data_IF_963428239074
#
_entry.id   IF_963428239074
#
_cell.length_a   1.000
_cell.length_b   1.000
_cell.length_c   1.000
_cell.angle_alpha   90.00
_cell.angle_beta   90.00
_cell.angle_gamma   90.00
#
_symmetry.space_group_name_H-M   'P 1'
#
loop_
_entity.id
_entity.type
_entity.pdbx_description
1 polymer ?
#
# COMPACT_ATOMS: atom_id res chain seq x y z
N UNK A 1 -10.93 -11.56 25.74
CA UNK A 1 -10.22 -10.26 25.67
C UNK A 1 -8.57 -10.96 25.02
N UNK A 2 -8.21 -10.26 23.90
CA UNK A 2 -6.40 -10.45 23.69
C UNK A 2 -5.57 -10.03 24.57
N UNK A 3 -4.60 -10.58 24.68
CA UNK A 3 -3.36 -9.99 25.82
C UNK A 3 -2.61 -8.90 25.63
N UNK A 4 -2.14 -8.30 25.67
CA UNK A 4 -1.62 -6.90 25.53
C UNK A 4 -0.09 -7.32 24.54
N UNK A 5 0.57 -8.32 24.74
CA UNK A 5 1.02 -8.85 23.72
C UNK A 5 0.70 -9.12 22.29
N UNK A 6 -0.27 -9.59 22.21
CA UNK A 6 -0.69 -10.15 21.06
C UNK A 6 -1.61 -8.78 20.59
N UNK A 7 -2.31 -7.48 21.11
CA UNK A 7 -2.41 -6.60 20.55
C UNK A 7 -1.32 -5.93 20.11
N UNK A 8 -0.14 -5.81 20.63
CA UNK A 8 0.91 -5.13 19.97
C UNK A 8 1.58 -5.88 18.86
N UNK A 9 2.13 -7.15 18.87
CA UNK A 9 1.94 -7.88 17.48
C UNK A 9 0.99 -7.42 16.38
N UNK A 10 0.00 -7.41 16.61
CA UNK A 10 -1.34 -7.09 15.72
C UNK A 10 -0.87 -5.92 15.67
N UNK A 11 -0.85 -4.85 16.24
CA UNK A 11 -0.11 -3.36 15.99
C UNK A 11 0.76 -3.12 15.37
N UNK A 12 1.75 -4.32 14.95
CA UNK A 12 2.70 -4.09 13.81
C UNK A 12 2.45 -4.24 12.53
N UNK A 13 1.35 -4.45 12.19
CA UNK A 13 0.80 -5.21 10.76
C UNK A 13 -0.68 -3.99 10.75
N UNK A 14 -0.68 -3.03 10.99
CA UNK A 14 -2.15 -1.98 11.06
C UNK A 14 -1.60 -0.61 10.92
N UNK A 15 -1.78 -0.10 9.96
CA UNK A 15 -1.77 1.42 8.95
C UNK A 15 -2.89 1.94 9.29
N UNK A 16 -2.86 2.97 10.50
CA UNK A 16 -4.02 3.71 10.43
C UNK A 16 -4.11 5.26 9.98
N UNK A 17 -5.42 5.70 9.91
CA UNK A 17 -5.88 7.26 9.21
C UNK A 17 -6.18 7.87 10.29
N UNK A 18 -6.41 9.12 9.83
CA UNK A 18 -7.59 9.93 10.77
C UNK A 18 -7.81 11.22 9.76
N UNK A 19 -8.88 11.81 10.18
CA UNK A 19 -9.08 13.43 9.70
C UNK A 19 -8.61 14.67 10.05
N UNK A 20 -8.70 15.31 9.70
CA UNK A 20 -7.84 16.81 9.85
C UNK A 20 -6.47 17.46 10.11
N UNK A 21 -5.95 18.26 10.67
CA UNK A 21 -4.27 18.18 10.03
C UNK A 21 -3.86 17.89 11.56
N UNK A 22 -4.31 17.62 12.67
CA UNK A 22 -4.13 17.42 14.19
C UNK A 22 -4.36 15.92 14.13
N UNK A 23 -3.10 15.42 15.00
CA UNK A 23 -3.14 13.79 14.96
C UNK A 23 -4.26 13.78 16.12
N UNK A 24 -5.11 13.27 16.41
CA UNK A 24 -6.33 12.95 17.77
C UNK A 24 -5.37 11.81 18.39
N UNK A 25 -5.81 12.25 19.94
CA UNK A 25 -5.29 11.83 20.94
C UNK A 25 -5.33 10.45 21.05
N UNK A 26 -6.41 9.90 20.82
CA UNK A 26 -6.60 8.55 20.86
C UNK A 26 -5.94 7.63 19.46
N UNK A 27 -5.22 8.11 18.45
CA UNK A 27 -4.00 7.42 17.59
C UNK A 27 -2.75 8.03 18.34
N UNK A 28 -2.39 8.67 18.99
CA UNK A 28 -1.27 8.87 19.76
C UNK A 28 -1.13 8.03 20.69
N UNK A 29 -2.24 7.40 21.67
CA UNK A 29 -2.07 6.82 22.62
C UNK A 29 -2.21 5.16 21.50
N UNK A 30 -2.63 4.87 20.53
CA UNK A 30 -2.78 3.68 20.35
C UNK A 30 -1.09 3.12 19.81
N UNK A 31 -0.55 4.61 19.30
CA UNK A 31 0.94 4.66 18.80
C UNK A 31 1.66 4.16 20.16
N UNK A 32 1.53 5.50 21.14
CA UNK A 32 2.26 4.84 22.13
C UNK A 32 2.29 3.46 22.92
N UNK A 33 0.88 2.80 22.96
CA UNK A 33 0.92 1.30 23.27
C UNK A 33 1.43 0.51 22.60
N UNK A 34 1.80 0.40 21.03
CA UNK A 34 2.79 -0.13 20.57
C UNK A 34 1.44 -1.05 19.17
N UNK A 35 0.42 -0.08 18.95
CA UNK A 35 -0.73 -0.87 18.31
C UNK A 35 -1.12 0.01 17.04
N UNK A 36 0.53 0.62 15.94
CA UNK A 36 0.05 1.01 14.94
C UNK A 36 1.85 0.47 14.51
N UNK A 37 1.58 0.35 13.36
CA UNK A 37 2.87 0.26 11.89
C UNK A 37 3.18 1.30 11.38
N UNK A 38 1.86 1.86 11.24
CA UNK A 38 2.40 3.51 10.88
C UNK A 38 1.01 4.17 10.31
N UNK A 39 0.78 5.06 9.82
CA UNK A 39 -0.36 5.95 9.59
C UNK A 39 -0.16 6.56 7.94
N UNK A 40 -1.31 6.69 7.17
CA UNK A 40 -1.30 6.97 5.79
C UNK A 40 -2.07 8.52 6.00
N UNK A 41 -1.23 9.37 5.43
CA UNK A 41 -1.86 11.07 5.37
C UNK A 41 -2.52 11.52 4.28
N UNK A 42 -3.92 11.97 3.85
CA UNK A 42 -4.16 12.65 2.93
C UNK A 42 -4.36 14.36 2.89
N UNK A 43 -4.51 14.10 1.17
CA UNK A 43 -4.53 15.83 1.39
C UNK A 43 -5.10 16.99 2.77
N UNK A 44 -6.23 16.68 3.16
CA UNK A 44 -6.81 17.03 4.10
C UNK A 44 -5.63 17.20 5.48
N UNK A 45 -5.18 16.29 5.75
CA UNK A 45 -3.84 16.08 6.77
C UNK A 45 -2.49 17.37 6.15
N UNK A 46 -2.86 17.76 5.25
CA UNK A 46 -0.98 18.22 4.23
C UNK A 46 -1.38 19.92 3.56
N UNK A 47 -2.91 20.23 4.09
CA UNK A 47 -3.29 21.63 3.54
C UNK A 47 -2.43 22.47 3.85
N UNK A 48 -1.76 22.70 5.38
CA UNK A 48 -0.74 23.91 5.54
C UNK A 48 0.71 23.06 6.10
N UNK A 49 1.78 23.42 4.68
CA UNK A 49 2.76 22.38 5.47
C UNK A 49 3.23 22.38 6.83
N UNK A 50 3.31 23.96 7.87
CA UNK A 50 3.87 23.84 8.95
C UNK A 50 3.00 22.86 10.05
N UNK A 51 1.51 22.60 9.86
CA UNK A 51 0.41 21.91 10.67
C UNK A 51 1.55 20.46 10.44
N UNK A 52 0.83 20.01 9.16
CA UNK A 52 1.70 18.95 8.65
C UNK A 52 3.50 18.65 9.26
N UNK A 53 4.17 19.41 9.50
CA UNK A 53 5.58 19.07 10.15
C UNK A 53 5.12 19.27 11.76
N UNK A 54 4.14 19.57 12.41
CA UNK A 54 3.89 19.64 13.33
C UNK A 54 3.28 17.76 13.47
N UNK A 55 2.27 17.66 13.22
CA UNK A 55 1.61 15.91 13.17
C UNK A 55 2.32 15.22 13.11
N UNK A 56 3.91 15.28 12.20
CA UNK A 56 4.48 14.52 11.94
C UNK A 56 5.06 14.40 13.11
N UNK A 57 5.73 15.29 13.37
CA UNK A 57 6.78 15.49 14.63
C UNK A 57 5.71 14.58 15.97
N UNK A 58 4.71 14.95 16.20
CA UNK A 58 3.64 14.39 17.25
C UNK A 58 3.96 12.54 17.10
N UNK A 59 3.34 12.54 15.50
CA UNK A 59 3.33 11.18 15.28
C UNK A 59 4.74 10.12 15.79
N UNK A 60 5.70 10.73 15.28
CA UNK A 60 6.83 10.29 15.44
C UNK A 60 7.68 10.22 16.92
N UNK A 61 7.29 11.00 18.12
CA UNK A 61 7.43 11.27 19.38
C UNK A 61 6.75 10.30 20.20
N UNK A 62 5.10 9.65 19.85
CA UNK A 62 4.33 8.94 20.20
C UNK A 62 5.33 7.26 19.91
N UNK A 63 5.64 7.31 18.64
CA UNK A 63 6.45 5.91 18.44
C UNK A 63 7.48 5.78 19.03
N UNK A 64 8.22 6.97 19.70
CA UNK A 64 9.67 6.59 20.22
C UNK A 64 8.99 6.31 21.50
N UNK A 65 8.50 6.81 22.35
CA UNK A 65 7.25 6.44 23.42
C UNK A 65 7.07 4.84 23.80
N UNK A 66 6.91 4.19 22.45
CA UNK A 66 6.17 3.48 21.94
C UNK A 66 7.10 1.90 22.49
N UNK A 67 7.01 0.58 23.54
CA UNK A 67 7.37 -0.05 23.57
C UNK A 67 8.26 -0.92 22.36
N UNK A 68 10.29 -0.91 22.49
CA UNK A 68 11.00 -0.85 21.41
C UNK A 68 11.24 0.08 20.54
N UNK A 69 10.07 1.22 20.59
CA UNK A 69 11.08 2.24 20.06
C UNK A 69 10.93 2.59 18.55
N UNK A 70 10.35 1.46 17.32
CA UNK A 70 10.54 0.94 16.27
C UNK A 70 9.78 2.56 15.75
N UNK A 71 10.31 2.99 14.33
CA UNK A 71 9.97 3.83 13.20
C UNK A 71 8.33 3.72 12.90
N UNK A 72 7.79 4.89 12.93
CA UNK A 72 6.35 4.71 12.07
C UNK A 72 6.77 4.69 11.06
N UNK A 73 5.51 3.64 9.82
CA UNK A 73 5.43 4.13 8.33
C UNK A 73 4.48 5.34 8.35
N UNK A 74 5.67 6.19 7.78
CA UNK A 74 4.60 7.45 7.56
C UNK A 74 4.26 7.30 5.99
N UNK A 75 3.21 7.15 5.72
CA UNK A 75 2.67 7.28 3.88
C UNK A 75 1.70 8.20 3.36
N UNK A 76 1.71 7.95 2.08
CA UNK A 76 0.65 9.14 1.24
C UNK A 76 0.79 8.35 -0.50
N UNK A 77 -0.01 8.97 -1.08
CA UNK A 77 -0.17 8.27 -2.32
C UNK A 77 0.21 10.31 -2.78
N UNK A 78 1.92 9.60 -3.14
CA UNK A 78 2.40 11.01 -4.02
C UNK A 78 2.75 10.24 -5.63
N UNK A 79 1.31 9.53 -6.21
CA UNK A 79 2.15 9.46 -7.60
C UNK A 79 2.21 10.34 -8.95
N UNK A 80 1.45 11.38 -8.80
CA UNK A 80 2.09 12.88 -9.33
C UNK A 80 0.40 12.99 -10.29
N UNK A 81 0.39 13.89 -10.94
CA UNK A 81 -0.83 14.28 -11.79
C UNK A 81 -2.17 14.31 -10.80
N UNK A 82 -3.41 13.79 -11.36
CA UNK A 82 -4.43 13.70 -10.17
C UNK A 82 -4.49 13.17 -8.83
N UNK A 83 -3.23 12.40 -8.91
CA UNK A 83 -2.93 11.32 -7.66
C UNK A 83 -1.58 12.02 -6.50
N UNK A 84 -2.14 13.23 -6.50
CA UNK A 84 -1.33 13.29 -5.43
C UNK A 84 -1.25 14.42 -4.31
N UNK A 85 -1.12 14.01 -3.20
CA UNK A 85 -1.63 14.31 -1.78
C UNK A 85 -1.01 15.17 -1.04
N UNK A 86 0.42 15.49 -1.47
CA UNK A 86 0.80 16.74 -0.97
C UNK A 86 1.60 17.55 -1.96
N UNK A 87 1.63 18.87 -1.75
CA UNK A 87 2.21 20.10 -2.73
C UNK A 87 3.68 19.96 -2.96
N UNK A 88 4.25 19.89 -4.34
CA UNK A 88 5.55 19.31 -4.80
C UNK A 88 5.35 18.37 -5.77
N UNK A 89 6.67 17.81 -6.05
CA UNK A 89 7.06 16.74 -6.82
C UNK A 89 6.70 15.51 -6.53
N UNK A 90 5.82 14.68 -7.83
CA UNK A 90 5.87 14.67 -9.13
C UNK A 90 5.05 15.35 -9.75
N UNK A 91 4.73 16.68 -10.34
CA UNK A 91 3.81 17.24 -11.13
C UNK A 91 3.23 16.27 -12.03
N UNK A 92 3.81 15.97 -13.18
CA UNK A 92 3.24 14.60 -14.09
C UNK A 92 2.27 13.87 -13.90
N UNK A 93 1.53 13.47 -14.57
CA UNK A 93 0.64 12.27 -14.43
C UNK A 93 1.61 11.15 -15.03
N UNK A 94 1.35 9.66 -14.56
CA UNK A 94 2.26 8.70 -15.33
C UNK A 94 1.92 8.72 -16.55
N UNK A 95 0.33 8.69 -16.94
CA UNK A 95 0.40 9.08 -18.59
C UNK A 95 1.26 10.02 -19.28
N UNK A 96 1.41 10.84 -18.53
CA UNK A 96 2.07 12.28 -18.86
C UNK A 96 3.47 12.40 -19.40
N UNK A 97 3.82 11.41 -18.52
CA UNK A 97 5.53 11.11 -18.37
C UNK A 97 5.89 10.05 -19.16
N UNK A 98 4.59 8.70 -19.21
CA UNK A 98 4.86 7.99 -20.23
C UNK A 98 4.97 8.89 -21.74
N UNK A 99 4.20 9.91 -22.21
CA UNK A 99 4.38 10.54 -23.22
C UNK A 99 5.64 11.23 -23.48
N UNK A 100 6.42 11.56 -22.22
CA UNK A 100 7.36 12.77 -22.68
C UNK A 100 8.39 12.37 -23.68
N UNK A 101 9.31 13.52 -24.14
CA UNK A 101 10.19 13.17 -25.26
C UNK A 101 11.58 12.00 -24.44
N UNK A 102 12.06 12.10 -23.46
CA UNK A 102 12.76 10.97 -22.61
C UNK A 102 11.70 10.78 -21.39
N UNK A 103 10.46 9.43 -21.49
CA UNK A 103 9.82 8.84 -20.91
C UNK A 103 10.68 8.58 -19.72
N UNK A 104 11.61 7.58 -19.96
CA UNK A 104 12.33 6.62 -18.84
C UNK A 104 13.18 7.92 -17.84
N UNK A 105 14.13 8.74 -18.15
CA UNK A 105 14.25 9.97 -17.34
C UNK A 105 13.46 10.35 -16.68
N UNK A 106 12.14 11.00 -17.19
CA UNK A 106 10.95 11.70 -16.70
C UNK A 106 10.77 10.94 -15.57
N UNK A 107 10.51 9.62 -15.72
CA UNK A 107 10.07 8.58 -14.70
C UNK A 107 11.18 8.45 -13.44
N UNK A 108 12.13 8.52 -13.74
CA UNK A 108 13.62 8.52 -12.66
C UNK A 108 13.02 10.15 -12.23
N UNK A 109 13.18 11.01 -12.84
CA UNK A 109 13.17 12.56 -12.04
C UNK A 109 12.15 12.52 -11.50
N UNK A 110 10.26 11.60 -12.14
CA UNK A 110 9.27 12.17 -11.16
C UNK A 110 9.23 11.46 -9.64
N UNK A 111 10.12 9.86 -9.92
CA UNK A 111 10.58 9.03 -8.55
C UNK A 111 11.22 10.06 -7.64
N UNK A 112 12.13 10.59 -8.07
CA UNK A 112 12.90 11.19 -7.01
C UNK A 112 12.62 12.64 -6.69
N UNK A 113 11.45 12.77 -7.71
CA UNK A 113 10.93 14.88 -7.14
C UNK A 113 9.74 13.92 -5.86
N UNK A 114 9.31 12.96 -6.39
CA UNK A 114 8.40 11.94 -4.69
C UNK A 114 9.00 12.11 -4.12
N UNK A 115 10.79 11.11 -3.87
CA UNK A 115 11.11 11.10 -2.64
C UNK A 115 11.52 11.84 -2.26
N UNK A 116 11.87 13.36 -2.64
CA UNK A 116 12.21 14.63 -2.59
C UNK A 116 10.88 15.15 -1.21
N UNK A 117 9.81 15.12 -1.87
CA UNK A 117 8.90 15.64 -1.50
C UNK A 117 8.21 14.86 0.23
N UNK A 118 8.49 13.78 0.08
CA UNK A 118 8.13 12.87 1.03
C UNK A 118 8.86 13.23 2.05
N UNK A 119 10.63 13.05 1.68
CA UNK A 119 11.54 13.38 3.02
C UNK A 119 10.90 14.91 3.29
N UNK A 120 11.12 15.80 2.51
CA UNK A 120 11.31 17.27 3.10
C UNK A 120 9.68 16.93 4.31
N UNK A 121 8.60 16.31 3.88
CA UNK A 121 7.34 16.40 4.58
C UNK A 121 7.85 15.33 5.58
N UNK A 122 8.86 14.78 5.77
CA UNK A 122 8.98 13.84 7.15
C UNK A 122 8.55 11.83 7.20
N UNK A 123 8.13 11.84 5.70
CA UNK A 123 7.53 10.57 5.67
C UNK A 123 8.82 9.45 4.76
N UNK A 124 8.34 8.55 4.58
CA UNK A 124 9.16 7.61 4.54
C UNK A 124 8.79 6.37 3.25
N UNK A 125 7.60 6.13 3.14
CA UNK A 125 6.78 5.76 1.90
C UNK A 125 6.01 6.26 1.58
N UNK A 126 5.51 5.87 0.00
CA UNK A 126 5.11 6.15 -0.90
C UNK A 126 4.13 4.77 -1.52
N UNK A 127 2.84 5.27 -1.48
CA UNK A 127 1.82 4.74 -1.84
C UNK A 127 1.97 4.31 -3.83
N UNK A 128 3.48 4.07 -4.43
CA UNK A 128 3.34 4.31 -6.01
C UNK A 128 4.65 4.03 -6.05
N UNK A 129 4.94 3.21 -7.55
CA UNK A 129 4.08 4.02 -8.39
C UNK A 129 3.11 3.17 -8.80
N UNK A 130 2.05 3.26 -9.85
CA UNK A 130 1.23 2.64 -10.53
C UNK A 130 1.83 1.78 -11.29
N UNK A 131 1.51 0.46 -11.80
CA UNK A 131 1.84 -0.72 -12.69
C UNK A 131 0.79 -1.14 -13.34
N UNK A 132 -0.45 -0.93 -13.44
CA UNK A 132 -1.32 -1.21 -14.10
C UNK A 132 -1.02 -0.83 -15.46
N UNK A 133 -1.01 -1.70 -16.34
CA UNK A 133 -1.08 -1.77 -17.91
C UNK A 133 -2.70 -1.69 -17.98
N UNK A 134 -2.91 -0.41 -18.82
CA UNK A 134 -4.41 -0.70 -19.22
C UNK A 134 -4.24 -0.78 -21.04
N UNK A 135 -5.28 -1.46 -20.93
CA UNK A 135 -5.66 -2.03 -22.19
C UNK A 135 -6.58 -1.07 -22.88
N UNK A 136 -7.51 -0.96 -22.56
CA UNK A 136 -8.29 0.08 -23.65
C UNK A 136 -8.94 1.83 -22.98
N UNK A 137 -8.82 2.78 -24.05
CA UNK A 137 -8.10 3.79 -23.65
C UNK A 137 -9.75 4.54 -22.89
N UNK A 138 -9.45 4.91 -21.87
CA UNK A 138 -10.52 5.89 -21.10
C UNK A 138 -10.84 4.89 -19.93
N UNK A 139 -10.35 3.99 -19.71
CA UNK A 139 -10.61 2.83 -19.12
C UNK A 139 -10.45 3.72 -17.04
N UNK A 140 -10.45 2.64 -16.46
CA UNK A 140 -10.56 3.06 -15.06
C UNK A 140 -9.29 3.51 -14.98
N UNK A 141 -7.90 3.55 -14.64
CA UNK A 141 -6.69 3.48 -14.92
C UNK A 141 -6.41 4.51 -15.55
N UNK A 142 -6.59 4.44 -17.13
CA UNK A 142 -6.37 5.53 -18.06
C UNK A 142 -6.69 6.85 -17.39
N UNK A 143 -8.35 7.02 -17.28
CA UNK A 143 -8.90 7.90 -16.73
C UNK A 143 -8.53 8.97 -16.07
N UNK A 144 -8.19 8.40 -14.76
CA UNK A 144 -7.38 9.30 -14.07
C UNK A 144 -5.97 8.90 -14.08
N UNK A 145 -5.46 8.79 -15.52
CA UNK A 145 -3.92 8.93 -16.24
C UNK A 145 -3.02 8.36 -15.54
N UNK A 146 -3.50 7.53 -14.58
CA UNK A 146 -2.17 6.69 -13.61
C UNK A 146 -1.28 5.64 -14.25
N UNK A 147 -1.57 5.05 -15.41
CA UNK A 147 -0.59 4.27 -16.07
C UNK A 147 0.28 5.19 -17.19
N UNK A 148 1.47 4.35 -16.96
CA UNK A 148 2.61 5.04 -18.07
C UNK A 148 2.51 4.70 -19.74
N UNK A 149 1.54 3.57 -19.96
CA UNK A 149 1.09 3.31 -21.19
C UNK A 149 0.36 1.79 -21.33
N UNK A 150 0.13 1.81 -22.47
CA UNK A 150 -0.36 -0.04 -23.24
C UNK A 150 0.27 -1.30 -22.87
N UNK A 151 1.73 -1.28 -22.61
CA UNK A 151 2.95 -1.77 -23.63
C UNK A 151 3.25 -2.28 -21.90
N UNK A 152 3.09 -3.61 -21.54
CA UNK A 152 3.86 -4.31 -19.93
C UNK A 152 5.21 -3.89 -19.95
N UNK A 153 5.97 -3.50 -21.07
CA UNK A 153 7.59 -3.78 -20.97
C UNK A 153 7.90 -2.14 -21.00
N UNK A 154 6.98 -1.09 -21.52
CA UNK A 154 7.09 0.29 -21.41
C UNK A 154 6.61 0.35 -19.71
N UNK A 155 5.36 0.13 -19.40
CA UNK A 155 5.16 0.26 -17.87
C UNK A 155 5.89 -0.75 -16.56
N UNK A 156 7.05 -1.46 -17.12
CA UNK A 156 7.77 -1.95 -16.39
C UNK A 156 9.16 -1.15 -16.27
N UNK A 157 9.68 -0.27 -17.50
CA UNK A 157 10.81 0.28 -17.37
C UNK A 157 10.64 1.43 -16.86
N UNK A 158 9.47 2.03 -17.18
CA UNK A 158 8.74 3.45 -16.30
C UNK A 158 9.03 3.16 -14.86
N UNK A 159 8.24 2.56 -14.57
CA UNK A 159 8.12 2.14 -12.87
C UNK A 159 9.26 1.76 -12.30
N UNK A 160 9.79 1.01 -12.65
CA UNK A 160 11.40 0.29 -12.33
C UNK A 160 12.09 1.71 -12.29
N UNK A 161 11.80 2.49 -13.07
CA UNK A 161 13.14 4.07 -12.88
C UNK A 161 12.17 4.98 -12.11
N UNK A 162 11.34 4.57 -11.49
CA UNK A 162 10.50 6.09 -11.02
C UNK A 162 10.70 5.21 -9.17
N UNK A 163 10.44 4.05 -9.16
CA UNK A 163 10.73 2.83 -7.85
C UNK A 163 12.18 3.38 -7.26
N UNK A 164 12.95 2.69 -8.64
CA UNK A 164 14.49 2.99 -8.21
C UNK A 164 14.54 4.36 -7.36
N UNK A 165 14.63 5.92 -8.49
CA UNK A 165 15.37 7.05 -7.83
C UNK A 165 14.20 6.87 -6.98
N UNK A 166 13.23 6.80 -6.31
CA UNK A 166 12.47 7.47 -5.11
C UNK A 166 13.21 6.42 -4.09
N UNK A 167 13.66 5.11 -4.03
CA UNK A 167 14.25 4.18 -3.46
C UNK A 167 15.61 4.94 -2.83
N UNK A 168 16.35 5.11 -3.58
CA UNK A 168 17.50 5.79 -3.40
C UNK A 168 17.84 6.84 -2.56
N UNK A 169 16.61 7.65 -2.35
CA UNK A 169 16.29 8.96 -1.49
C UNK A 169 15.98 7.98 -0.07
N UNK A 170 15.65 6.99 0.26
CA UNK A 170 15.39 5.98 1.45
C UNK A 170 13.76 6.28 1.94
N UNK A 171 13.05 6.50 0.76
CA UNK A 171 11.88 6.60 0.32
C UNK A 171 11.12 5.80 -0.02
N UNK A 172 10.63 4.52 1.01
CA UNK A 172 10.23 2.73 0.26
C UNK A 172 8.76 3.16 -0.81
N UNK A 173 9.02 2.54 -2.02
CA UNK A 173 8.07 2.51 -2.74
C UNK A 173 6.94 1.53 -2.61
N UNK A 174 6.24 1.50 -3.47
CA UNK A 174 4.81 0.54 -3.15
C UNK A 174 4.29 0.36 -5.10
N UNK A 175 4.43 -0.86 -5.45
CA UNK A 175 4.26 -1.26 -6.61
C UNK A 175 2.11 -1.73 -6.52
N UNK A 176 1.64 -0.85 -7.25
CA UNK A 176 0.10 -1.31 -7.19
C UNK A 176 -0.49 -1.37 -8.17
N UNK A 177 -1.50 -2.28 -8.93
CA UNK A 177 -2.69 -3.09 -7.74
C UNK A 177 -2.82 -4.56 -8.15
N UNK A 178 -1.53 -5.03 -7.53
CA UNK A 178 -0.99 -6.68 -7.94
C UNK A 178 -2.24 -7.32 -7.62
N UNK A 179 -2.64 -8.16 -9.02
CA UNK A 179 -2.09 -8.90 -10.11
C UNK A 179 -2.22 -7.57 -11.64
N UNK A 180 -2.64 -6.86 -11.42
CA UNK A 180 -2.74 -5.65 -12.54
C UNK A 180 -4.50 -5.40 -12.25
N UNK A 181 -5.10 -3.99 -12.17
CA UNK A 181 -5.92 -3.40 -12.55
C UNK A 181 -6.46 -2.84 -13.64
N UNK A 182 -5.49 -3.02 -14.33
CA UNK A 182 -5.44 -2.34 -16.12
C UNK A 182 -6.61 -2.53 -16.81
N UNK A 183 -7.52 -3.66 -16.38
CA UNK A 183 -8.39 -4.57 -17.32
C UNK A 183 -9.82 -3.64 -16.98
N UNK A 184 -10.01 -3.07 -15.77
CA UNK A 184 -11.02 -2.70 -15.19
C UNK A 184 -11.64 -1.67 -16.08
N UNK A 185 -12.60 -1.59 -16.37
CA UNK A 185 -13.71 -0.79 -17.22
C UNK A 185 -13.51 0.52 -16.24
N UNK A 186 -14.03 1.34 -17.07
CA UNK A 186 -14.01 3.25 -16.12
C UNK A 186 -15.09 3.42 -15.29
N UNK A 187 -16.01 2.57 -15.19
CA UNK A 187 -17.16 2.00 -14.10
C UNK A 187 -16.80 1.33 -12.71
N UNK A 188 -15.74 0.68 -12.89
CA UNK A 188 -15.42 -0.33 -12.20
C UNK A 188 -14.16 -0.28 -11.51
N UNK A 189 -14.88 0.27 -10.25
CA UNK A 189 -14.13 0.61 -8.81
C UNK A 189 -14.13 0.68 -7.93
N UNK A 190 -13.14 -0.51 -7.59
CA UNK A 190 -13.03 -1.23 -6.21
C UNK A 190 -13.41 -0.77 -4.90
N UNK A 191 -13.51 0.77 -4.77
CA UNK A 191 -13.77 2.07 -3.88
C UNK A 191 -15.53 1.67 -3.74
N UNK A 192 -15.88 1.74 -5.02
CA UNK A 192 -17.16 1.90 -5.11
C UNK A 192 -18.49 0.06 -5.07
N UNK A 193 -17.40 -0.99 -5.32
CA UNK A 193 -17.98 -1.98 -5.41
C UNK A 193 -17.13 -3.08 -5.96
N UNK A 194 -17.76 -4.54 -5.98
CA UNK A 194 -17.06 -5.65 -6.32
C UNK A 194 -16.79 -5.54 -7.74
N UNK A 195 -15.30 -5.85 -8.27
CA UNK A 195 -15.18 -6.04 -9.63
C UNK A 195 -14.29 -7.32 -9.70
N UNK A 196 -14.61 -7.78 -11.16
CA UNK A 196 -14.75 -9.02 -11.48
C UNK A 196 -13.66 -9.01 -12.81
N UNK A 197 -12.51 -8.95 -13.03
CA UNK A 197 -11.31 -9.10 -14.10
C UNK A 197 -11.34 -10.32 -14.69
N UNK A 198 -12.09 -11.03 -15.53
CA UNK A 198 -12.19 -12.52 -16.36
C UNK A 198 -11.17 -12.67 -17.59
N UNK A 199 -9.74 -11.81 -17.13
CA UNK A 199 -8.78 -12.07 -17.97
C UNK A 199 -8.22 -13.33 -17.90
N UNK A 200 -7.54 -14.04 -19.58
CA UNK A 200 -7.63 -15.29 -19.18
C UNK A 200 -6.02 -15.69 -18.46
N UNK A 201 -5.41 -16.57 -17.95
CA UNK A 201 -4.26 -16.46 -16.75
C UNK A 201 -3.30 -16.04 -17.91
N UNK A 202 -3.00 -16.65 -18.92
CA UNK A 202 -1.60 -16.56 -19.77
C UNK A 202 -1.88 -15.32 -20.18
N UNK A 203 -2.38 -14.18 -20.44
CA UNK A 203 -2.38 -12.99 -20.12
C UNK A 203 -2.56 -12.14 -19.41
N UNK A 204 -3.25 -12.50 -17.88
CA UNK A 204 -2.25 -11.62 -16.86
C UNK A 204 -1.33 -12.08 -16.13
N UNK A 205 -0.84 -12.67 -16.56
CA UNK A 205 0.54 -13.07 -16.08
C UNK A 205 1.81 -12.24 -17.19
N UNK A 206 1.38 -12.65 -18.49
CA UNK A 206 2.00 -11.42 -19.75
C UNK A 206 1.87 -10.10 -19.75
N UNK A 207 0.76 -9.50 -19.12
CA UNK A 207 0.09 -8.18 -19.10
C UNK A 207 0.59 -7.50 -17.82
N UNK A 208 -0.24 -8.01 -17.50
CA UNK A 208 -0.91 -7.73 -15.90
C UNK A 208 0.46 -7.77 -14.92
N UNK A 209 0.87 -8.77 -14.64
CA UNK A 209 2.30 -8.90 -14.04
C UNK A 209 3.38 -8.89 -14.18
N UNK A 210 3.77 -8.79 -15.92
CA UNK A 210 5.33 -8.44 -16.14
C UNK A 210 5.84 -7.23 -15.41
N UNK A 211 4.76 -6.03 -15.48
CA UNK A 211 5.80 -4.61 -14.25
C UNK A 211 5.83 -5.27 -13.24
N UNK A 212 5.20 -6.47 -12.06
CA UNK A 212 5.77 -6.63 -10.92
C UNK A 212 6.96 -7.57 -10.77
N UNK A 213 7.07 -8.15 -11.96
CA UNK A 213 8.28 -9.14 -12.29
C UNK A 213 9.71 -8.46 -12.26
N UNK A 214 9.89 -7.46 -12.90
CA UNK A 214 10.71 -6.06 -13.24
C UNK A 214 10.61 -5.24 -12.00
N UNK A 215 9.94 -4.88 -11.48
CA UNK A 215 10.03 -4.54 -9.79
C UNK A 215 10.26 -4.90 -9.05
N UNK A 216 9.81 -6.18 -8.71
CA UNK A 216 10.56 -7.57 -7.93
C UNK A 216 12.25 -7.42 -8.19
N UNK A 217 12.57 -7.62 -9.01
CA UNK A 217 14.04 -7.45 -9.48
C UNK A 217 14.92 -6.44 -9.24
N UNK A 218 14.11 -5.15 -9.52
CA UNK A 218 14.66 -3.84 -8.88
C UNK A 218 14.24 -4.00 -7.55
N UNK A 219 14.21 -4.77 -6.75
CA UNK A 219 13.84 -4.29 -5.34
C UNK A 219 13.07 -3.92 -4.60
N UNK A 220 11.85 -3.71 -5.39
CA UNK A 220 10.23 -2.97 -5.11
C UNK A 220 10.44 -3.28 -3.70
N UNK A 221 9.88 -2.23 -2.25
CA UNK A 221 10.30 -2.42 -0.98
C UNK A 221 8.17 -3.03 -0.81
N UNK A 222 7.64 -2.95 -1.85
CA UNK A 222 6.23 -3.16 -1.09
C UNK A 222 5.17 -3.44 -2.35
N UNK A 223 4.53 -4.36 -1.86
CA UNK A 223 3.55 -4.39 -2.93
C UNK A 223 1.98 -4.12 -2.65
N UNK A 224 1.01 -3.67 -2.88
CA UNK A 224 -0.09 -3.85 -3.20
C UNK A 224 -1.04 -4.37 -3.72
N UNK A 225 -2.19 -4.80 -2.92
CA UNK A 225 -2.80 -5.92 -4.04
C UNK A 225 -3.79 -5.49 -4.18
N UNK A 226 -4.99 -5.82 -4.84
CA UNK A 226 -5.56 -5.32 -5.66
C UNK A 226 -7.40 -5.50 -5.10
N UNK A 227 -8.15 -5.01 -5.46
CA UNK A 227 -9.54 -5.94 -4.25
C UNK A 227 -10.53 -6.01 -5.67
N UNK A 228 -9.53 -5.97 -6.69
CA UNK A 228 -10.67 -7.24 -8.16
C UNK A 228 -10.07 -8.34 -7.53
N UNK A 229 -11.62 -9.35 -8.31
CA UNK A 229 -11.54 -10.76 -8.12
C UNK A 229 -10.92 -10.95 -9.57
N UNK A 230 -10.03 -11.99 -9.92
CA UNK A 230 -9.39 -13.04 -10.84
C UNK A 230 -9.82 -13.91 -10.72
N UNK A 231 -11.65 -14.63 -11.54
CA UNK A 231 -11.18 -15.91 -11.91
C UNK A 231 -10.63 -17.11 -12.47
N UNK A 232 -9.28 -16.50 -12.71
CA UNK A 232 -8.50 -17.43 -13.70
C UNK A 232 -7.23 -18.16 -12.48
N UNK A 233 -7.38 -17.03 -11.14
CA UNK A 233 -6.56 -17.42 -10.12
C UNK A 233 -7.34 -17.97 -8.57
N UNK A 234 -8.53 -17.04 -8.38
CA UNK A 234 -9.88 -17.47 -7.68
C UNK A 234 -10.76 -16.92 -7.51
N UNK A 235 -11.53 -17.86 -8.28
CA UNK A 235 -13.25 -16.75 -8.41
C UNK A 235 -13.87 -16.58 -7.29
N UNK A 236 -13.44 -16.93 -6.24
CA UNK A 236 -14.13 -16.30 -4.65
C UNK A 236 -13.80 -14.99 -3.72
N UNK A 237 -12.31 -15.16 -4.44
CA UNK A 237 -11.69 -13.96 -3.21
C UNK A 237 -11.09 -12.77 -4.15
N UNK A 238 -11.05 -11.59 -3.67
CA UNK A 238 -10.44 -10.36 -4.29
C UNK A 238 -8.82 -10.85 -4.29
N UNK A 239 -8.30 -10.24 -4.68
CA UNK A 239 -6.74 -10.39 -4.61
C UNK A 239 -6.02 -10.54 -3.31
N UNK A 240 -6.06 -9.73 -2.60
CA UNK A 240 -5.76 -9.63 -1.28
C UNK A 240 -5.95 -10.10 -0.52
N UNK A 241 -7.32 -10.97 -0.48
CA UNK A 241 -7.90 -12.02 0.09
C UNK A 241 -7.12 -13.25 -0.71
N UNK A 242 -7.49 -13.59 -1.31
CA UNK A 242 -6.71 -14.81 -1.85
C UNK A 242 -5.26 -15.22 -1.47
N UNK A 243 -5.13 -16.30 -0.84
CA UNK A 243 -3.89 -16.88 -0.78
C UNK A 243 -2.95 -17.44 -1.57
N UNK A 244 -3.88 -17.77 -3.17
CA UNK A 244 -3.09 -18.33 -4.28
C UNK A 244 -2.63 -16.90 -5.05
N UNK A 245 -3.09 -15.87 -4.64
CA UNK A 245 -2.54 -14.73 -5.19
C UNK A 245 -1.81 -14.33 -4.53
N UNK A 246 -1.42 -13.85 -3.46
CA UNK A 246 -0.96 -13.92 -2.26
C UNK A 246 0.65 -14.50 -2.41
N UNK A 247 0.78 -15.74 -2.16
CA UNK A 247 1.55 -16.67 -2.21
C UNK A 247 1.84 -17.60 -3.16
N UNK A 248 1.03 -17.99 -3.93
CA UNK A 248 0.85 -18.71 -5.19
C UNK A 248 1.24 -17.87 -6.44
N UNK A 249 1.11 -16.57 -6.46
CA UNK A 249 1.53 -15.55 -7.71
C UNK A 249 2.49 -14.84 -7.30
N UNK A 250 2.63 -13.78 -5.87
CA UNK A 250 3.43 -12.82 -5.77
C UNK A 250 4.78 -13.25 -5.24
N UNK A 251 4.41 -14.32 -4.07
CA UNK A 251 5.36 -14.80 -3.39
C UNK A 251 6.57 -15.55 -3.81
N UNK A 252 5.54 -16.89 -4.26
CA UNK A 252 6.39 -18.16 -4.74
C UNK A 252 6.75 -17.91 -6.37
N UNK A 253 5.79 -17.55 -7.40
CA UNK A 253 6.30 -17.54 -8.85
C UNK A 253 6.89 -16.13 -8.89
N UNK A 254 6.66 -15.04 -8.81
CA UNK A 254 7.21 -13.84 -8.78
C UNK A 254 8.91 -13.95 -7.95
N UNK A 255 8.87 -14.66 -6.98
CA UNK A 255 9.58 -14.13 -5.94
C UNK A 255 9.88 -12.84 -5.03
N UNK A 256 8.68 -12.23 -4.37
CA UNK A 256 8.58 -11.44 -3.60
C UNK A 256 8.95 -11.40 -2.19
N UNK A 257 10.08 -10.77 -1.88
CA UNK A 257 10.42 -10.81 -0.39
C UNK A 257 9.97 -9.94 0.26
N UNK A 258 9.73 -8.62 -0.31
CA UNK A 258 9.35 -7.47 0.93
C UNK A 258 7.74 -7.60 1.17
N UNK A 259 7.52 -6.65 2.11
CA UNK A 259 5.98 -6.33 2.26
C UNK A 259 5.13 -6.19 1.46
N UNK A 260 4.12 -6.77 1.70
CA UNK A 260 2.67 -6.85 1.00
C UNK A 260 1.80 -5.77 1.68
N UNK A 261 1.14 -5.09 1.40
CA UNK A 261 0.10 -3.77 2.02
C UNK A 261 -0.89 -4.21 1.25
N UNK A 262 -2.43 -4.38 1.88
CA UNK A 262 -3.62 -4.27 1.32
C UNK A 262 -4.02 -2.65 0.38
N UNK A 263 -4.73 -2.92 -0.07
CA UNK A 263 -5.97 -1.50 -0.67
C UNK A 263 -6.69 -1.29 0.97
N UNK A 264 -7.47 0.09 0.64
CA UNK A 264 -8.14 0.26 1.71
C UNK A 264 -8.89 -1.16 1.94
N UNK A 265 -9.09 -0.84 3.48
CA UNK A 265 -9.84 -2.14 4.27
C UNK A 265 -11.62 -1.84 4.14
N UNK A 266 -11.42 -0.39 3.99
CA UNK A 266 -13.22 0.22 3.60
C UNK A 266 -13.80 0.10 2.68
N UNK A 267 -12.88 -0.39 1.34
CA UNK A 267 -13.62 -0.41 0.11
C UNK A 267 -14.76 -1.27 -0.16
N UNK A 268 -16.16 -1.19 -0.77
CA UNK A 268 -16.93 -1.30 -1.49
C UNK A 268 -17.10 -2.68 -1.74
N UNK A 269 -16.22 -2.62 -2.54
CA UNK A 269 -15.25 -4.53 -2.99
C UNK A 269 -15.74 -5.41 -1.78
N UNK A 270 -15.23 -5.09 -0.69
CA UNK A 270 -15.15 -6.39 0.57
C UNK A 270 -16.65 -6.01 1.51
N UNK A 271 -17.17 -5.62 1.26
CA UNK A 271 -19.12 -5.21 1.59
C UNK A 271 -19.65 -6.92 2.27
N UNK A 272 -19.32 -7.61 1.57
CA UNK A 272 -19.43 -8.85 1.24
C UNK A 272 -18.62 -9.75 2.32
N UNK A 273 -17.49 -9.58 3.19
CA UNK A 273 -16.34 -9.79 3.54
C UNK A 273 -16.55 -9.98 5.01
N UNK A 274 -17.30 -8.57 5.79
CA UNK A 274 -17.88 -8.42 6.75
C UNK A 274 -17.38 -7.03 7.22
N UNK A 275 -17.49 -7.16 8.14
CA UNK A 275 -16.66 -5.81 8.54
C UNK A 275 -15.33 -5.42 8.67
N UNK A 276 -14.84 -4.28 9.41
CA UNK A 276 -13.17 -4.13 9.32
C UNK A 276 -12.46 -5.77 9.79
N UNK A 277 -12.64 -5.80 11.26
CA UNK A 277 -12.10 -6.64 11.74
C UNK A 277 -11.96 -8.28 10.98
N UNK A 278 -13.24 -8.02 10.48
CA UNK A 278 -13.76 -9.92 9.76
C UNK A 278 -12.17 -9.97 8.50
N UNK A 279 -12.20 -8.49 7.52
CA UNK A 279 -11.56 -8.65 6.72
C UNK A 279 -10.08 -8.11 6.68
N UNK A 280 -9.77 -7.49 7.84
CA UNK A 280 -7.97 -7.84 8.38
C UNK A 280 -8.01 -9.23 9.05
N UNK A 281 -8.39 -9.94 9.21
CA UNK A 281 -8.64 -11.36 9.87
C UNK A 281 -8.34 -12.44 8.47
N UNK A 282 -9.38 -12.23 7.37
CA UNK A 282 -9.25 -12.70 6.16
C UNK A 282 -8.02 -12.19 5.50
N UNK A 283 -7.77 -10.89 5.25
CA UNK A 283 -6.47 -10.57 4.90
C UNK A 283 -5.38 -11.39 5.28
N UNK A 284 -5.08 -11.46 6.70
CA UNK A 284 -3.90 -11.99 7.08
C UNK A 284 -3.67 -13.49 7.24
N UNK A 285 -5.12 -14.38 7.18
CA UNK A 285 -5.02 -15.35 6.43
C UNK A 285 -4.85 -15.82 5.07
N UNK A 286 -5.09 -14.71 4.32
CA UNK A 286 -4.43 -14.95 2.74
C UNK A 286 -2.51 -14.67 2.87
N UNK A 287 -2.12 -14.08 3.83
CA UNK A 287 -1.02 -14.03 3.99
C UNK A 287 0.04 -12.48 3.52
N UNK A 288 -1.06 -11.47 4.06
CA UNK A 288 -0.68 -10.25 3.73
C UNK A 288 -0.04 -9.49 4.57
N UNK A 289 0.86 -8.72 4.91
CA UNK A 289 1.76 -7.93 6.17
C UNK A 289 1.41 -7.09 6.78
N UNK A 290 1.02 -5.88 5.56
CA UNK A 290 0.17 -4.73 6.31
C UNK A 290 -1.12 -4.82 5.81
N UNK A 291 -2.06 -3.61 7.12
CA UNK A 291 -3.53 -3.68 6.87
C UNK A 291 -3.60 -2.43 6.55
N UNK A 292 -3.94 -1.77 6.20
CA UNK A 292 -4.62 -0.24 5.41
C UNK A 292 -6.05 -0.07 5.40
N UNK A 293 -6.16 0.52 7.31
CA UNK A 293 -7.14 1.36 7.48
C UNK A 293 -7.08 2.70 7.23
N UNK A 294 -7.39 3.15 5.66
CA UNK A 294 -7.89 4.48 5.40
C UNK A 294 -8.91 5.46 5.39
N UNK A 295 -9.87 4.62 6.49
CA UNK A 295 -11.65 5.60 6.17
C UNK A 295 -11.62 6.46 7.44
N UNK A 296 -10.40 7.02 7.55
CA UNK A 296 -10.13 8.20 8.37
C UNK A 296 -10.28 7.84 9.79
N UNK A 297 -10.45 6.90 9.74
CA UNK A 297 -11.32 7.00 11.09
C UNK A 297 -10.28 5.84 12.38
N UNK A 298 -9.86 6.60 13.49
CA UNK A 298 -8.96 5.69 14.81
C UNK A 298 -9.59 4.51 14.63
N UNK A 299 -10.68 4.15 15.33
CA UNK A 299 -11.37 3.29 15.63
C UNK A 299 -11.40 1.71 14.70
N UNK A 300 -11.35 2.66 13.11
CA UNK A 300 -10.72 1.15 11.98
C UNK A 300 -10.01 0.56 12.67
N UNK A 301 -8.67 1.13 12.40
CA UNK A 301 -7.27 0.51 13.26
C UNK A 301 -7.13 -0.26 14.13
N UNK A 302 -8.34 0.34 15.25
CA UNK A 302 -8.31 -0.22 16.23
C UNK A 302 -9.19 -1.79 16.58
N UNK A 303 -9.81 -1.51 15.57
CA UNK A 303 -10.72 -2.97 15.53
C UNK A 303 -10.09 -4.10 14.69
N UNK A 304 -9.34 -3.48 13.46
CA UNK A 304 -8.63 -4.40 12.75
C UNK A 304 -7.59 -4.99 13.90
N UNK A 305 -6.92 -4.21 14.71
CA UNK A 305 -5.71 -4.55 16.05
C UNK A 305 -6.40 -5.56 16.26
N UNK A 306 -7.59 -5.07 17.46
CA UNK A 306 -8.62 -6.29 18.16
C UNK A 306 -8.46 -7.81 17.53
N UNK A 307 -9.00 -7.74 15.86
CA UNK A 307 -9.62 -8.53 15.85
C UNK A 307 -8.41 -9.71 15.33
N UNK A 308 -7.49 -8.96 14.65
CA UNK A 308 -5.99 -9.83 14.19
C UNK A 308 -5.66 -10.78 16.24
N UNK A 309 -5.37 -9.38 16.80
CA UNK A 309 -5.23 -10.30 18.27
C UNK A 309 -5.85 -11.23 19.03
N UNK A 310 -7.57 -11.24 18.77
CA UNK A 310 -7.99 -12.40 18.85
C UNK A 310 -7.98 -13.36 17.98
N UNK A 311 -7.58 -13.48 16.57
CA UNK A 311 -7.81 -14.36 15.65
C UNK A 311 -6.14 -14.82 16.51
N UNK A 312 -5.03 -14.36 16.76
CA UNK A 312 -3.95 -14.64 16.91
C UNK A 312 -4.16 -15.58 18.16
N UNK A 313 -4.66 -15.36 19.40
CA UNK A 313 -4.63 -15.71 20.69
C UNK A 313 -5.52 -17.10 20.51
N UNK A 314 -6.95 -17.09 19.49
CA UNK A 314 -7.43 -18.28 19.52
C UNK A 314 -7.34 -19.63 18.34
N UNK A 315 -6.12 -18.73 18.32
CA UNK A 315 -5.37 -20.09 16.77
C UNK A 315 -5.51 -19.80 15.56
N UNK A 316 -6.77 -19.15 15.41
CA UNK A 316 -7.12 -18.99 14.11
C UNK A 316 -6.45 -18.85 12.80
N UNK A 317 -5.39 -17.70 13.09
CA UNK A 317 -4.15 -17.42 12.82
C UNK A 317 -2.62 -18.29 12.98
N UNK A 318 -2.39 -18.87 12.18
CA UNK A 318 -0.66 -19.32 12.44
C UNK A 318 -0.08 -18.28 13.00
N UNK A 319 0.53 -18.38 14.47
CA UNK A 319 1.63 -18.10 14.89
C UNK A 319 2.56 -17.72 13.93
N UNK A 320 3.08 -19.19 13.45
CA UNK A 320 4.82 -18.62 12.69
C UNK A 320 4.29 -18.01 11.52
N UNK A 321 3.25 -17.94 11.05
CA UNK A 321 3.02 -16.90 9.14
C UNK A 321 2.64 -15.67 9.91
N UNK A 322 2.16 -15.38 11.51
CA UNK A 322 2.00 -13.79 11.88
C UNK A 322 3.04 -13.39 12.33
N UNK A 323 4.56 -14.17 12.95
CA UNK A 323 5.23 -13.40 13.23
C UNK A 323 6.50 -13.34 12.32
N UNK A 324 6.06 -13.95 10.94
CA UNK A 324 7.27 -14.04 9.49
C UNK A 324 6.65 -12.47 9.04
N UNK A 325 5.24 -12.42 9.47
CA UNK A 325 4.56 -11.63 8.66
C UNK A 325 4.95 -9.64 9.60
N UNK A 326 5.14 -10.36 10.88
CA UNK A 326 5.77 -8.89 12.04
C UNK A 326 7.29 -8.42 11.30
N UNK A 327 8.38 -10.10 11.08
CA UNK A 327 9.42 -9.56 10.98
C UNK A 327 9.77 -8.87 9.86
N UNK A 328 8.64 -8.91 8.43
CA UNK A 328 9.26 -8.37 7.12
C UNK A 328 8.70 -6.81 7.55
N UNK A 329 7.48 -6.59 8.30
CA UNK A 329 7.56 -5.30 8.53
C UNK A 329 8.12 -4.41 9.01
N UNK A 330 8.71 -5.49 10.44
CA UNK A 330 9.71 -4.29 10.76
C UNK A 330 10.99 -4.68 10.40
N UNK A 331 11.80 -5.48 9.49
CA UNK A 331 12.69 -5.46 8.96
C UNK A 331 12.61 -3.96 7.77
N UNK A 332 11.37 -3.72 7.85
CA UNK A 332 11.18 -2.45 6.52
C UNK A 332 11.53 -1.18 7.51
N UNK A 333 10.48 -1.38 8.44
CA UNK A 333 10.42 -0.13 9.32
C UNK A 333 11.93 0.29 9.83
N UNK A 334 12.70 -0.61 10.13
CA UNK A 334 14.18 -0.20 10.36
C UNK A 334 15.13 0.05 9.25
N UNK A 335 14.84 -0.20 8.23
CA UNK A 335 15.50 0.03 6.70
C UNK A 335 15.36 1.19 6.31
N UNK A 336 14.28 2.12 6.94
CA UNK A 336 13.84 3.33 6.81
C UNK A 336 13.90 3.84 7.67
N UNK A 337 14.77 3.46 8.96
CA UNK A 337 15.37 4.71 10.12
C UNK A 337 15.99 5.08 9.45
N UNK A 338 15.73 6.50 9.43
CA UNK A 338 17.07 7.68 9.12
C UNK A 338 17.71 8.19 10.77
N UNK A 339 18.98 8.42 10.55
CA UNK A 339 20.27 8.68 12.16
C UNK A 339 19.35 9.97 12.50
#
# INVERSE_FOLDING_TARGET
>A
MPTTASLQLAGRRVVHSYTDAVPPPALLDAIRAGRSAGVILFKDNALVPAELQAAVTQLKQAAAEAPGGAPLLLMTDQEGGKVRRLPGEPVLSARQTGAAADPAGEAARSGAGAGRTLVDAGLNVNLAPVLDVFDTPDNFIDHFERSYGRKPEVVAELGTAFLTAQQSLGVAATAKHFPGLGAAAREENTDEGPVVLSVPLAELRARGEEPYRAAVAAGVRLVMMSWAVYPALDAYHPAGLSRTVVWGELRKRLGFRGVTITDALEAKALTAFGDTGDRAVAAAEAGMDLLLCSGRKVQQGEAAVEALATALDSGRLDATEFADAVDRVDALRTSLARP
#
